data_IF_539691240041
#
_entry.id   IF_539691240041
#
_cell.length_a   1.000
_cell.length_b   1.000
_cell.length_c   1.000
_cell.angle_alpha   90.00
_cell.angle_beta   90.00
_cell.angle_gamma   90.00
#
_symmetry.space_group_name_H-M   'P 1'
#
loop_
_entity.id
_entity.type
_entity.pdbx_description
1 polymer ?
#
# COMPACT_ATOMS: atom_id res chain seq x y z
N UNK A 1 -9.83 -71.50 -14.00
CA UNK A 1 -10.45 -71.24 -12.51
C UNK A 1 -9.19 -71.85 -11.47
N UNK A 2 -7.97 -71.62 -11.25
CA UNK A 2 -7.40 -71.41 -9.83
C UNK A 2 -8.09 -71.04 -8.38
N UNK A 3 -8.57 -71.66 -7.85
CA UNK A 3 -9.35 -71.45 -6.62
C UNK A 3 -8.16 -71.69 -5.68
N UNK A 4 -7.93 -70.50 -5.19
CA UNK A 4 -6.75 -70.36 -4.46
C UNK A 4 -7.42 -70.82 -2.42
N UNK A 5 -6.96 -71.95 -2.05
CA UNK A 5 -6.92 -72.41 -0.61
C UNK A 5 -6.87 -70.96 0.08
N UNK A 6 -7.91 -71.17 0.98
CA UNK A 6 -7.65 -69.53 2.05
C UNK A 6 -7.02 -70.30 3.20
N UNK A 7 -6.43 -69.79 3.32
CA UNK A 7 -5.24 -69.75 4.79
C UNK A 7 -5.48 -69.42 5.60
N UNK A 8 -6.08 -69.73 6.77
CA UNK A 8 -6.66 -69.00 8.02
C UNK A 8 -5.12 -68.21 8.52
N UNK A 9 -5.61 -67.02 8.18
CA UNK A 9 -4.26 -65.92 9.50
C UNK A 9 -4.55 -66.30 10.90
N UNK A 10 -3.83 -67.00 11.98
CA UNK A 10 -4.60 -66.82 13.02
C UNK A 10 -3.23 -65.73 13.66
N UNK A 11 -4.26 -64.34 13.78
CA UNK A 11 -3.74 -63.43 14.44
C UNK A 11 -3.46 -63.62 15.92
N UNK A 12 -2.21 -64.00 16.60
CA UNK A 12 -1.81 -63.43 17.83
C UNK A 12 -1.83 -62.76 18.58
N UNK A 13 -3.04 -62.79 19.79
CA UNK A 13 -3.66 -60.99 20.63
C UNK A 13 -1.72 -61.38 21.72
N UNK A 14 -1.41 -60.12 21.01
CA UNK A 14 0.19 -59.95 21.78
C UNK A 14 -0.38 -58.96 23.11
N UNK A 15 0.13 -59.98 24.52
CA UNK A 15 -0.19 -59.06 25.53
C UNK A 15 0.70 -57.39 25.52
N UNK A 16 -0.22 -56.70 25.32
CA UNK A 16 0.87 -55.28 25.47
C UNK A 16 0.59 -54.92 26.82
N UNK A 17 0.07 -55.33 28.04
CA UNK A 17 0.62 -54.53 28.97
C UNK A 17 1.93 -54.69 29.62
N UNK A 18 2.35 -55.70 29.28
CA UNK A 18 4.10 -56.21 29.79
C UNK A 18 5.22 -54.80 28.98
N UNK A 19 4.69 -54.20 27.78
CA UNK A 19 5.16 -53.43 27.10
C UNK A 19 5.10 -52.12 27.38
N UNK A 20 3.60 -51.79 27.88
CA UNK A 20 3.45 -50.14 28.43
C UNK A 20 4.12 -50.24 29.96
N UNK A 21 4.63 -51.64 30.54
CA UNK A 21 5.81 -51.20 31.97
C UNK A 21 6.71 -51.05 31.35
N UNK A 22 7.28 -51.12 30.37
CA UNK A 22 8.54 -50.95 30.15
C UNK A 22 8.77 -49.20 28.85
N UNK A 23 7.60 -48.54 28.96
CA UNK A 23 7.77 -47.02 28.66
C UNK A 23 8.17 -46.99 27.44
N UNK A 24 8.35 -48.16 26.71
CA UNK A 24 8.38 -48.35 25.07
C UNK A 24 7.24 -48.01 24.51
N UNK A 25 6.16 -46.87 24.90
CA UNK A 25 5.06 -46.52 23.66
C UNK A 25 4.89 -45.15 24.68
N UNK A 26 5.71 -44.20 24.00
CA UNK A 26 5.49 -43.24 23.30
C UNK A 26 5.55 -43.37 22.60
N UNK A 27 4.70 -43.60 21.16
CA UNK A 27 4.97 -43.06 20.20
C UNK A 27 4.08 -41.57 20.46
N UNK A 28 5.23 -40.38 19.52
CA UNK A 28 4.54 -39.21 19.50
C UNK A 28 3.66 -38.99 18.51
N UNK A 29 2.38 -39.26 18.82
CA UNK A 29 1.52 -39.23 17.75
C UNK A 29 1.55 -37.85 17.39
N UNK A 30 2.17 -38.13 15.91
CA UNK A 30 1.92 -36.94 15.52
C UNK A 30 1.09 -35.98 15.53
N UNK A 31 1.16 -34.43 16.49
CA UNK A 31 0.62 -33.39 16.43
C UNK A 31 -0.83 -33.82 16.24
N UNK A 32 -1.55 -33.58 17.84
CA UNK A 32 -2.92 -34.12 18.26
C UNK A 32 -3.71 -32.85 17.43
N UNK A 33 -4.45 -32.98 16.35
CA UNK A 33 -5.18 -31.94 15.37
C UNK A 33 -5.84 -31.15 16.15
N UNK A 34 -6.74 -31.26 18.00
CA UNK A 34 -7.44 -30.79 18.20
C UNK A 34 -6.59 -29.92 19.24
N UNK A 35 -5.14 -29.63 19.16
CA UNK A 35 -4.64 -28.68 19.52
C UNK A 35 -4.37 -27.42 19.33
N UNK A 36 -5.69 -26.64 19.67
CA UNK A 36 -5.88 -25.27 19.11
C UNK A 36 -4.35 -24.41 19.66
N UNK A 37 -3.87 -23.77 18.90
CA UNK A 37 -3.00 -23.10 19.34
C UNK A 37 -2.51 -22.17 20.65
N UNK A 38 -4.03 -22.07 21.30
CA UNK A 38 -4.27 -21.75 22.95
C UNK A 38 -3.64 -22.43 23.63
N UNK A 39 -3.60 -23.59 23.35
CA UNK A 39 -3.42 -24.71 24.46
C UNK A 39 -1.77 -24.61 24.33
N UNK A 40 -1.00 -23.86 23.44
CA UNK A 40 0.41 -23.84 24.17
C UNK A 40 0.83 -22.50 24.51
N UNK A 41 -0.14 -21.96 25.18
CA UNK A 41 -0.33 -20.55 25.88
C UNK A 41 0.00 -21.02 27.16
N UNK A 42 0.87 -21.07 28.13
CA UNK A 42 0.56 -20.98 29.45
C UNK A 42 -0.77 -20.41 30.17
N UNK A 43 -1.25 -21.41 30.58
CA UNK A 43 -2.92 -20.49 31.90
C UNK A 43 -2.65 -19.30 32.45
N UNK A 44 -2.36 -18.30 31.59
CA UNK A 44 -2.17 -16.52 32.32
C UNK A 44 -3.19 -16.27 33.46
N UNK A 45 -4.24 -16.99 33.27
CA UNK A 45 -5.88 -17.11 34.35
C UNK A 45 -5.66 -17.34 35.38
N UNK A 46 -4.59 -18.48 35.59
CA UNK A 46 -4.13 -18.66 37.05
C UNK A 46 -3.25 -18.10 37.59
N UNK A 47 -2.46 -17.62 36.85
CA UNK A 47 -0.90 -16.83 37.53
C UNK A 47 -1.74 -15.46 37.68
N UNK A 48 -2.50 -14.78 37.13
CA UNK A 48 -2.84 -13.77 37.61
C UNK A 48 -3.51 -13.67 38.68
N UNK A 49 -4.67 -14.80 38.75
CA UNK A 49 -6.00 -14.93 39.82
C UNK A 49 -5.03 -15.39 41.20
N UNK A 50 -3.61 -16.21 41.42
CA UNK A 50 -2.96 -15.88 42.23
C UNK A 50 -1.93 -14.85 42.76
N UNK A 51 -2.32 -13.85 42.10
CA UNK A 51 -1.23 -13.14 42.09
C UNK A 51 -1.93 -11.71 42.16
N UNK A 52 -3.02 -11.31 43.05
CA UNK A 52 -4.12 -9.81 42.81
C UNK A 52 -3.14 -8.69 42.67
N UNK A 53 -2.08 -8.64 43.44
CA UNK A 53 -1.24 -7.38 43.41
C UNK A 53 -0.82 -6.68 42.14
N UNK A 54 -0.76 -7.81 40.92
CA UNK A 54 0.26 -7.48 39.84
C UNK A 54 -0.98 -6.57 39.26
N UNK A 55 -2.36 -6.64 39.36
CA UNK A 55 -3.10 -5.85 38.34
C UNK A 55 -3.23 -3.97 38.97
N UNK A 56 -2.35 -4.07 40.50
CA UNK A 56 -1.94 -2.74 40.84
C UNK A 56 -0.91 -2.15 40.19
N UNK A 57 0.07 -3.04 39.72
CA UNK A 57 0.95 -2.69 39.06
C UNK A 57 1.29 -2.35 37.81
N UNK A 58 0.01 -3.55 37.04
CA UNK A 58 -0.23 -2.97 35.70
C UNK A 58 -1.02 -1.92 35.80
N UNK A 59 -2.00 -1.42 36.66
CA UNK A 59 -2.53 -0.53 36.53
C UNK A 59 -1.71 0.81 36.76
N UNK A 60 -1.03 0.87 37.80
CA UNK A 60 0.08 2.02 38.41
C UNK A 60 1.12 2.45 36.66
N UNK A 61 1.39 1.36 35.94
CA UNK A 61 1.81 1.55 34.82
C UNK A 61 1.74 1.66 33.79
N UNK A 62 0.06 1.52 33.45
CA UNK A 62 -0.75 1.98 32.70
C UNK A 62 -1.19 3.63 32.50
N UNK A 63 -1.02 3.85 34.16
CA UNK A 63 -1.40 5.08 34.54
C UNK A 63 -0.47 6.47 33.89
N UNK A 64 1.07 5.46 34.49
CA UNK A 64 2.40 6.06 33.90
C UNK A 64 2.62 6.28 32.44
N UNK A 65 2.44 5.43 32.12
CA UNK A 65 2.15 5.39 30.44
C UNK A 65 1.30 6.61 29.77
N UNK A 66 0.09 6.46 30.43
CA UNK A 66 -0.88 7.62 30.03
C UNK A 66 -0.59 9.23 30.67
N UNK A 67 0.06 9.16 31.52
CA UNK A 67 0.07 10.23 31.72
C UNK A 67 1.89 10.94 31.06
N UNK A 68 2.76 9.64 30.56
CA UNK A 68 3.76 10.42 29.70
C UNK A 68 3.19 10.56 28.58
N UNK A 69 1.98 9.88 28.03
CA UNK A 69 1.63 10.18 26.31
C UNK A 69 0.62 11.20 26.34
N UNK A 70 0.22 11.86 27.76
CA UNK A 70 -0.29 13.25 27.62
C UNK A 70 0.60 14.28 27.47
N UNK A 71 1.86 14.15 29.02
CA UNK A 71 2.68 15.18 28.55
C UNK A 71 3.68 15.39 27.06
N UNK A 72 3.56 14.28 26.28
CA UNK A 72 4.27 13.95 24.87
C UNK A 72 3.43 14.71 23.85
N UNK A 73 1.40 14.16 23.77
CA UNK A 73 0.72 15.00 23.19
C UNK A 73 0.56 16.67 23.59
N UNK A 74 0.75 17.09 24.73
CA UNK A 74 0.88 18.50 24.78
C UNK A 74 1.71 19.14 24.47
N UNK A 75 3.13 19.04 24.72
CA UNK A 75 4.44 19.69 24.05
C UNK A 75 4.33 19.59 22.86
N UNK A 76 3.95 18.71 22.33
CA UNK A 76 3.98 18.28 20.62
C UNK A 76 3.13 19.58 20.18
N UNK A 77 1.66 19.75 20.64
CA UNK A 77 0.89 20.56 20.77
C UNK A 77 1.00 22.00 20.92
N UNK A 78 1.77 22.47 21.85
CA UNK A 78 2.54 23.45 21.02
C UNK A 78 3.44 23.79 20.65
N UNK A 79 4.16 22.42 20.19
CA UNK A 79 5.19 22.86 19.39
C UNK A 79 4.89 22.73 17.53
N UNK A 80 3.68 22.83 17.43
CA UNK A 80 2.83 22.45 16.24
C UNK A 80 3.31 21.00 15.52
N UNK A 81 4.04 20.36 16.13
CA UNK A 81 4.25 19.07 15.25
C UNK A 81 3.25 18.20 15.76
N UNK A 82 2.77 17.35 14.52
CA UNK A 82 2.28 16.12 14.21
C UNK A 82 2.10 15.12 15.75
N UNK A 83 0.61 15.00 16.03
CA UNK A 83 0.54 14.27 17.20
C UNK A 83 0.98 12.84 17.43
N UNK A 84 0.81 12.20 16.34
CA UNK A 84 1.21 11.19 16.17
C UNK A 84 2.50 11.01 15.12
N UNK A 85 3.85 10.80 15.86
CA UNK A 85 5.09 10.58 15.79
C UNK A 85 5.37 9.38 14.46
N UNK A 86 4.70 8.48 14.19
CA UNK A 86 4.51 7.04 13.29
C UNK A 86 4.23 7.42 12.14
N UNK A 87 3.10 8.32 11.94
CA UNK A 87 2.55 8.93 10.45
C UNK A 87 3.60 9.74 9.85
N UNK A 88 5.13 9.40 9.02
CA UNK A 88 5.30 10.54 8.22
C UNK A 88 4.03 11.24 7.12
N UNK A 89 3.94 12.68 7.83
CA UNK A 89 3.29 13.44 6.81
C UNK A 89 4.40 13.65 5.74
N UNK A 90 3.87 13.14 4.58
CA UNK A 90 4.26 13.07 3.69
C UNK A 90 4.10 14.61 2.96
N UNK A 91 5.44 15.39 2.97
CA UNK A 91 5.05 16.99 2.97
C UNK A 91 4.46 17.02 1.41
N UNK A 92 2.98 17.49 1.12
CA UNK A 92 2.60 17.13 -0.29
C UNK A 92 3.43 18.57 -0.82
N UNK A 93 4.18 17.71 -1.78
CA UNK A 93 4.82 18.87 -2.67
C UNK A 93 4.07 19.56 -3.84
N UNK A 94 4.13 20.52 -3.99
CA UNK A 94 3.44 21.23 -4.77
C UNK A 94 3.28 20.09 -6.00
N UNK A 95 1.67 20.37 -6.79
CA UNK A 95 1.53 19.27 -7.95
C UNK A 95 1.85 19.24 -8.63
N UNK A 96 2.93 19.98 -9.58
CA UNK A 96 3.58 20.33 -10.26
C UNK A 96 5.01 19.59 -10.08
N UNK A 97 5.75 19.73 -8.96
CA UNK A 97 6.66 19.37 -8.20
C UNK A 97 6.88 17.91 -7.95
N UNK A 98 5.66 17.28 -7.51
CA UNK A 98 5.38 16.10 -7.48
C UNK A 98 4.70 14.81 -8.62
N UNK A 99 4.35 15.58 -9.39
CA UNK A 99 4.52 15.26 -11.10
C UNK A 99 5.64 15.15 -11.90
N UNK A 100 6.07 15.72 -11.90
CA UNK A 100 7.78 16.28 -11.99
C UNK A 100 8.75 14.83 -11.61
N UNK A 101 8.87 14.85 -10.23
CA UNK A 101 9.57 14.04 -9.32
C UNK A 101 9.26 12.78 -10.22
N UNK A 102 7.79 12.19 -9.57
CA UNK A 102 7.02 11.19 -10.42
C UNK A 102 7.38 10.48 -11.66
N UNK A 103 7.43 11.40 -12.55
CA UNK A 103 8.03 11.45 -13.59
C UNK A 103 9.34 10.82 -14.01
N UNK A 104 10.34 11.84 -13.10
CA UNK A 104 11.57 10.78 -13.12
C UNK A 104 12.18 10.20 -13.00
N UNK A 105 11.04 9.41 -11.90
CA UNK A 105 11.21 8.60 -11.25
C UNK A 105 10.91 7.08 -12.05
N UNK A 106 9.94 7.32 -12.87
CA UNK A 106 9.18 6.53 -13.86
C UNK A 106 10.37 6.29 -14.70
N UNK A 107 10.58 7.35 -15.81
CA UNK A 107 12.16 7.29 -16.40
C UNK A 107 12.79 6.66 -16.08
N UNK A 108 13.76 6.67 -14.67
CA UNK A 108 14.87 6.13 -14.07
C UNK A 108 14.42 4.66 -13.96
N UNK A 109 13.08 3.81 -14.42
CA UNK A 109 12.62 2.92 -13.76
C UNK A 109 12.73 1.73 -15.17
N UNK A 110 12.87 2.49 -15.90
CA UNK A 110 12.94 1.56 -17.61
C UNK A 110 12.24 0.56 -18.18
N UNK A 111 11.15 0.89 -17.10
CA UNK A 111 10.14 -0.03 -17.37
C UNK A 111 9.27 -0.66 -18.55
N UNK A 112 9.75 0.13 -19.65
CA UNK A 112 9.30 -0.11 -20.83
C UNK A 112 10.27 -0.92 -21.95
N UNK A 113 11.77 -0.54 -21.22
CA UNK A 113 12.39 -1.10 -21.53
C UNK A 113 12.87 -2.63 -21.22
N UNK A 114 12.15 -2.59 -20.41
CA UNK A 114 12.51 -4.07 -19.45
C UNK A 114 11.04 -4.81 -19.75
N UNK A 115 10.55 -4.48 -20.71
CA UNK A 115 9.10 -5.20 -21.23
C UNK A 115 7.73 -5.01 -20.58
N UNK A 116 7.58 -4.08 -19.75
CA UNK A 116 6.76 -3.86 -18.91
C UNK A 116 5.88 -2.94 -19.46
N UNK A 117 5.46 -2.71 -20.72
CA UNK A 117 4.66 -1.82 -21.42
C UNK A 117 3.60 -1.56 -20.90
N UNK A 118 2.62 -2.26 -20.44
CA UNK A 118 1.42 -1.81 -19.40
C UNK A 118 1.83 -1.63 -18.13
N UNK A 119 2.72 -1.51 -17.18
CA UNK A 119 2.80 -1.17 -16.50
C UNK A 119 3.73 0.36 -16.61
N UNK A 120 4.45 0.38 -17.69
CA UNK A 120 4.86 2.52 -18.34
C UNK A 120 3.91 3.07 -18.69
N UNK A 121 2.74 2.51 -18.93
CA UNK A 121 1.78 3.26 -19.68
C UNK A 121 0.55 3.59 -17.99
N UNK A 122 0.86 2.47 -17.56
CA UNK A 122 -0.71 2.90 -16.26
C UNK A 122 -0.10 3.97 -15.56
N UNK A 123 1.73 3.89 -15.01
CA UNK A 123 2.48 4.42 -13.97
C UNK A 123 2.22 6.03 -14.71
N UNK A 124 2.94 6.38 -15.90
CA UNK A 124 2.32 7.64 -16.82
C UNK A 124 1.15 7.82 -16.89
N UNK A 125 -0.06 7.14 -17.08
CA UNK A 125 -1.29 7.85 -17.30
C UNK A 125 -1.64 8.09 -15.79
N UNK A 126 -1.54 7.72 -14.51
CA UNK A 126 -2.16 7.64 -13.46
C UNK A 126 -1.21 9.20 -12.72
N UNK A 127 0.45 9.48 -13.36
CA UNK A 127 0.76 10.88 -13.03
C UNK A 127 -0.40 12.09 -13.32
N UNK A 128 -0.39 12.01 -14.89
CA UNK A 128 -1.08 12.79 -15.50
C UNK A 128 -2.49 12.93 -14.76
N UNK A 129 -3.18 12.26 -14.64
CA UNK A 129 -4.66 11.77 -13.99
C UNK A 129 -4.58 12.82 -12.45
N UNK A 130 -3.48 12.06 -11.83
CA UNK A 130 -3.28 13.04 -10.48
C UNK A 130 -2.46 14.56 -10.26
N UNK A 131 -2.24 14.73 -10.99
CA UNK A 131 -1.53 16.27 -11.54
C UNK A 131 -2.87 17.26 -12.08
N UNK A 132 -4.01 16.58 -13.01
CA UNK A 132 -5.29 17.43 -12.95
C UNK A 132 -6.01 17.21 -12.12
N UNK A 133 -6.03 16.05 -11.14
CA UNK A 133 -6.63 15.85 -10.01
C UNK A 133 -6.38 17.19 -8.78
N UNK A 134 -4.89 17.13 -8.53
CA UNK A 134 -5.01 17.93 -7.58
C UNK A 134 -4.42 19.76 -7.95
N UNK A 135 -4.32 19.74 -9.36
CA UNK A 135 -3.94 21.37 -10.04
C UNK A 135 -5.39 22.13 -9.93
N UNK A 136 -6.26 21.37 -10.37
CA UNK A 136 -7.21 22.04 -11.14
C UNK A 136 -8.57 21.29 -10.46
N UNK A 137 -8.59 20.40 -9.35
CA UNK A 137 -9.46 19.78 -8.91
C UNK A 137 -10.68 19.24 -9.57
N UNK A 138 -9.95 18.56 -10.76
CA UNK A 138 -10.95 17.99 -11.82
C UNK A 138 -10.78 16.02 -11.47
N UNK A 139 -11.92 15.80 -11.03
CA UNK A 139 -11.76 13.78 -10.73
C UNK A 139 -11.00 12.73 -11.48
N UNK A 140 -10.39 13.04 -11.98
CA UNK A 140 -9.62 12.60 -13.17
C UNK A 140 -9.27 11.42 -12.73
N UNK A 141 -8.85 11.19 -11.94
CA UNK A 141 -8.86 9.85 -10.78
C UNK A 141 -9.20 8.86 -10.97
N UNK A 142 -10.80 8.74 -11.39
CA UNK A 142 -12.70 8.38 -11.22
C UNK A 142 -12.67 8.55 -13.04
N UNK A 143 -12.71 9.45 -13.42
CA UNK A 143 -13.00 9.50 -14.80
C UNK A 143 -12.30 8.60 -15.99
N UNK A 144 -12.82 8.40 -17.01
CA UNK A 144 -12.32 7.80 -18.40
C UNK A 144 -11.88 8.82 -19.17
N UNK A 145 -10.53 8.31 -19.99
CA UNK A 145 -10.17 9.21 -20.68
C UNK A 145 -10.66 10.07 -21.32
N UNK A 146 -11.56 9.96 -22.54
CA UNK A 146 -12.82 10.92 -22.75
C UNK A 146 -13.52 11.82 -22.09
N UNK A 147 -13.88 11.32 -20.70
CA UNK A 147 -14.31 12.68 -19.70
C UNK A 147 -13.44 13.37 -19.45
N UNK A 148 -12.35 13.44 -19.06
CA UNK A 148 -10.62 14.24 -18.60
C UNK A 148 -10.64 14.52 -19.93
N UNK A 149 -10.31 14.60 -21.08
CA UNK A 149 -10.50 15.37 -21.93
C UNK A 149 -11.47 16.64 -22.24
N UNK A 150 -13.12 16.00 -22.27
CA UNK A 150 -13.88 16.72 -22.07
C UNK A 150 -13.74 17.87 -21.15
N UNK A 151 -13.71 17.27 -19.90
CA UNK A 151 -13.86 18.43 -18.30
C UNK A 151 -12.03 19.03 -18.61
N UNK A 152 -11.29 18.70 -19.44
CA UNK A 152 -9.97 19.57 -19.23
C UNK A 152 -10.21 20.89 -20.77
N UNK A 153 -10.87 20.04 -21.77
CA UNK A 153 -10.64 21.34 -22.74
C UNK A 153 -12.27 22.59 -22.55
N UNK A 154 -12.89 21.94 -21.43
CA UNK A 154 -13.80 23.48 -21.28
C UNK A 154 -13.09 24.50 -20.12
N UNK A 155 -12.21 24.33 -19.81
CA UNK A 155 -11.40 24.93 -19.28
C UNK A 155 -10.15 25.49 -19.60
N UNK A 156 -10.51 26.93 -20.04
CA UNK A 156 -9.37 27.91 -20.59
C UNK A 156 -8.07 28.10 -20.12
N UNK A 157 -7.71 27.88 -18.89
CA UNK A 157 -6.58 27.43 -18.10
C UNK A 157 -5.75 26.72 -18.27
N UNK A 158 -6.43 25.65 -18.83
CA UNK A 158 -5.38 24.64 -19.67
C UNK A 158 -4.85 24.12 -20.65
N UNK A 159 -3.31 24.10 -21.04
CA UNK A 159 -2.51 24.47 -22.34
C UNK A 159 -2.38 22.86 -23.05
N UNK A 160 -1.89 22.68 -24.23
CA UNK A 160 -1.37 21.53 -24.28
C UNK A 160 -2.04 20.12 -24.31
N UNK A 161 -3.65 20.29 -24.52
CA UNK A 161 -4.65 19.33 -24.71
C UNK A 161 -4.24 18.33 -25.98
N UNK A 162 -3.84 18.41 -27.21
CA UNK A 162 -3.67 17.53 -28.01
C UNK A 162 -2.26 16.58 -27.64
N UNK A 163 -1.16 16.64 -26.98
CA UNK A 163 -0.07 15.90 -25.87
C UNK A 163 -0.92 14.98 -25.49
N UNK A 164 -1.98 15.17 -24.16
CA UNK A 164 -2.53 14.88 -23.60
C UNK A 164 -3.49 13.76 -24.08
N UNK A 165 -4.41 13.68 -25.35
CA UNK A 165 -5.14 13.45 -25.90
C UNK A 165 -4.46 12.15 -26.70
N UNK A 166 -2.90 12.47 -27.09
CA UNK A 166 -2.59 10.97 -27.48
C UNK A 166 -1.87 10.34 -26.41
N UNK A 167 -1.23 11.13 -25.09
CA UNK A 167 -0.83 10.20 -23.78
C UNK A 167 -2.22 8.86 -23.63
N UNK A 168 -3.45 10.00 -23.22
CA UNK A 168 -4.56 8.81 -23.11
C UNK A 168 -4.77 7.75 -23.81
N UNK A 169 -5.26 7.90 -25.19
CA UNK A 169 -5.68 6.78 -26.36
C UNK A 169 -4.44 6.39 -25.62
N UNK A 170 -2.92 6.03 -26.41
CA UNK A 170 -1.98 5.23 -26.36
C UNK A 170 -2.55 4.40 -25.12
N UNK A 171 -2.04 4.85 -23.71
CA UNK A 171 -2.42 4.39 -22.48
C UNK A 171 -3.42 3.23 -22.50
N UNK A 172 -4.80 3.77 -22.71
CA UNK A 172 -5.91 3.00 -23.04
C UNK A 172 -5.64 1.78 -23.90
N UNK A 173 -5.34 2.06 -25.34
CA UNK A 173 -4.98 0.85 -26.44
C UNK A 173 -4.08 -0.06 -25.63
N UNK A 174 -2.74 0.23 -24.33
CA UNK A 174 -2.25 -0.33 -24.37
C UNK A 174 -2.85 -1.36 -23.15
N UNK A 175 -3.21 -0.85 -22.26
CA UNK A 175 -4.11 -1.33 -20.85
C UNK A 175 -5.02 -2.09 -21.88
N UNK A 176 -5.90 -2.04 -22.35
CA UNK A 176 -6.96 -3.00 -23.23
C UNK A 176 -7.27 -3.61 -24.24
N UNK A 177 -6.53 -3.07 -25.27
CA UNK A 177 -6.33 -3.22 -26.14
C UNK A 177 -5.25 -4.46 -26.72
N UNK A 178 -4.12 -4.72 -25.36
CA UNK A 178 -2.65 -5.05 -25.41
C UNK A 178 -1.83 -4.85 -26.89
N UNK A 179 -1.66 -3.54 -26.93
CA UNK A 179 -0.81 -2.83 -27.69
C UNK A 179 0.61 -2.65 -27.66
N UNK A 180 1.16 -3.04 -28.30
CA UNK A 180 2.81 -2.77 -28.51
C UNK A 180 3.84 -1.46 -28.61
N UNK A 181 2.92 -0.37 -28.00
CA UNK A 181 3.77 0.95 -28.92
C UNK A 181 5.23 0.68 -28.99
N UNK A 182 6.19 0.88 -30.13
CA UNK A 182 7.06 1.17 -30.14
C UNK A 182 7.79 1.71 -29.51
N UNK A 183 9.15 2.29 -29.49
CA UNK A 183 10.31 2.95 -28.17
C UNK A 183 9.88 4.49 -28.99
N UNK A 184 9.43 4.79 -29.84
CA UNK A 184 9.71 5.87 -30.20
C UNK A 184 8.07 6.73 -29.69
N UNK A 185 7.12 6.20 -29.83
CA UNK A 185 5.61 6.34 -29.21
C UNK A 185 6.00 5.88 -27.92
N UNK A 186 6.68 5.06 -27.08
CA UNK A 186 7.04 5.53 -26.04
C UNK A 186 7.58 6.68 -25.10
N UNK A 187 8.77 7.07 -26.18
CA UNK A 187 9.21 8.63 -25.69
C UNK A 187 8.51 9.64 -26.09
N UNK A 188 7.60 9.59 -27.18
CA UNK A 188 6.76 10.77 -27.51
C UNK A 188 5.95 10.90 -26.65
N UNK A 189 5.37 9.47 -25.33
CA UNK A 189 3.71 9.75 -24.98
C UNK A 189 4.95 10.58 -23.47
N UNK A 190 6.21 10.14 -23.12
CA UNK A 190 6.68 10.68 -21.78
C UNK A 190 6.96 12.14 -22.13
N UNK A 191 7.12 12.56 -23.15
CA UNK A 191 7.36 13.86 -23.68
C UNK A 191 6.04 14.54 -23.65
N UNK A 192 5.21 14.12 -24.08
CA UNK A 192 3.60 15.00 -23.87
C UNK A 192 3.13 15.19 -22.43
N UNK A 193 3.62 13.97 -21.63
CA UNK A 193 2.79 14.26 -20.18
C UNK A 193 4.26 15.04 -19.50
N UNK A 194 5.06 15.15 -19.88
CA UNK A 194 5.89 16.34 -19.60
C UNK A 194 5.93 17.60 -19.86
N UNK A 195 5.77 17.82 -21.22
CA UNK A 195 4.94 18.84 -21.95
C UNK A 195 3.56 19.95 -21.63
N UNK A 196 2.69 18.39 -21.20
CA UNK A 196 1.86 19.26 -20.22
C UNK A 196 1.63 19.29 -19.07
N UNK A 197 2.79 18.99 -18.56
CA UNK A 197 2.99 18.94 -16.96
C UNK A 197 3.51 20.14 -16.64
N UNK A 198 4.30 20.97 -17.66
CA UNK A 198 5.12 22.24 -17.59
C UNK A 198 4.11 23.30 -18.30
N UNK A 199 3.76 23.18 -19.50
CA UNK A 199 3.06 23.98 -19.88
C UNK A 199 1.81 24.64 -18.86
N UNK A 200 1.53 23.96 -18.12
CA UNK A 200 0.20 23.67 -17.60
C UNK A 200 1.12 24.31 -15.40
N UNK A 201 2.12 24.74 -15.51
CA UNK A 201 2.72 25.04 -14.37
C UNK A 201 2.40 26.26 -13.51
N UNK A 202 2.02 25.69 -12.17
CA UNK A 202 1.26 27.20 -11.22
C UNK A 202 1.99 28.26 -11.85
N UNK A 203 1.58 29.37 -12.09
CA UNK A 203 2.26 30.83 -11.89
C UNK A 203 2.67 31.20 -10.90
N UNK A 204 3.77 30.99 -10.61
CA UNK A 204 4.42 31.80 -9.23
C UNK A 204 4.01 32.96 -9.06
N UNK A 205 3.12 33.71 -7.76
CA UNK A 205 2.36 35.19 -7.71
C UNK A 205 3.94 35.58 -7.67
N UNK A 206 4.19 37.10 -8.49
CA UNK A 206 5.31 37.89 -8.37
C UNK A 206 5.60 38.32 -6.78
N UNK A 207 6.71 38.66 -6.53
CA UNK A 207 6.75 39.26 -5.07
C UNK A 207 6.11 40.61 -4.81
N UNK A 208 5.60 41.14 -5.48
CA UNK A 208 4.44 42.00 -5.17
C UNK A 208 2.93 41.74 -5.37
N UNK A 209 2.59 40.29 -5.52
CA UNK A 209 1.54 40.31 -5.12
C UNK A 209 1.41 39.16 -3.89
N UNK A 210 2.71 38.37 -3.87
CA UNK A 210 2.69 37.85 -2.75
C UNK A 210 2.36 38.85 -1.18
N UNK A 211 3.36 40.22 -1.27
CA UNK A 211 3.33 41.34 -0.38
C UNK A 211 2.03 41.89 -0.68
N UNK A 212 1.15 41.96 -1.64
CA UNK A 212 -0.44 42.21 -0.89
C UNK A 212 -1.53 41.77 -0.46
N UNK A 213 -1.50 40.09 -0.48
CA UNK A 213 -2.26 39.19 0.17
C UNK A 213 -2.03 38.92 1.57
N UNK A 214 -0.86 39.50 2.27
CA UNK A 214 -0.18 39.48 3.40
C UNK A 214 -0.54 40.45 4.14
N UNK A 215 -1.00 41.84 3.41
CA UNK A 215 -1.54 43.32 3.98
C UNK A 215 -3.03 42.81 4.11
N UNK A 216 -4.06 42.29 4.22
CA UNK A 216 -5.52 41.70 4.08
C UNK A 216 -6.01 40.42 5.03
N UNK A 217 -4.81 39.64 5.69
CA UNK A 217 -4.98 38.62 6.53
C UNK A 217 -4.69 39.94 7.98
#
# INVERSE_FOLDING_TARGET
TLVGDEMPLKVLDVDTRELEKKGLYDYKTVANPDKKFWDFIPDFGEFFRKNPWIWWVLGGLALLAAAALGVIMYQRKKAGKPILPFIPQKRLLPPYEEAMEAIAALRKSNLAAHGDIKGYYTRLSDIVRRYIWRRYEIGAMEMTSAQILSAVNRQDSIKETDGLSFLLETADFVKFAKMAPSTDENERSMQAAEAFIENNKPVEPSPEEASKNKKEK
#
